data_IF_413787363194
#
_entry.id   IF_413787363194
#
_cell.length_a   1.000
_cell.length_b   1.000
_cell.length_c   1.000
_cell.angle_alpha   90.00
_cell.angle_beta   90.00
_cell.angle_gamma   90.00
#
_symmetry.space_group_name_H-M   'P 1'
#
loop_
_entity.id
_entity.type
_entity.pdbx_description
1 polymer ?
#
# COMPACT_ATOMS: atom_id res chain seq x y z
N UNK A 1 10.57 -14.85 -4.33
CA UNK A 1 9.43 -14.01 -3.79
C UNK A 1 10.29 -12.59 -3.80
N UNK A 2 10.21 -11.86 -4.21
CA UNK A 2 11.00 -10.36 -4.18
C UNK A 2 10.44 -9.38 -3.50
N UNK A 3 10.01 -9.76 -2.56
CA UNK A 3 9.79 -8.97 -1.01
C UNK A 3 9.72 -9.60 0.49
N UNK A 4 10.13 -11.08 0.28
CA UNK A 4 10.91 -10.99 1.26
C UNK A 4 12.23 -11.74 0.88
N UNK A 5 12.90 -11.48 2.35
CA UNK A 5 14.62 -12.15 2.52
C UNK A 5 14.56 -13.37 3.64
N UNK A 6 15.25 -14.25 3.28
CA UNK A 6 15.40 -14.97 4.63
C UNK A 6 16.16 -14.70 5.82
N UNK A 7 15.96 -15.06 6.41
CA UNK A 7 17.33 -14.49 7.79
C UNK A 7 18.43 -15.61 7.64
N UNK A 8 19.56 -15.17 7.69
CA UNK A 8 20.27 -16.32 7.99
C UNK A 8 21.26 -16.43 9.84
N UNK A 9 21.55 -17.62 9.42
CA UNK A 9 21.85 -18.32 10.77
C UNK A 9 22.58 -17.56 11.84
N UNK A 10 23.28 -17.23 11.10
CA UNK A 10 24.10 -16.29 12.55
C UNK A 10 23.74 -14.25 12.67
N UNK A 11 22.35 -14.19 11.99
CA UNK A 11 21.48 -12.71 12.32
C UNK A 11 20.53 -12.95 13.80
N UNK A 12 20.92 -12.25 14.66
CA UNK A 12 20.36 -12.27 15.92
C UNK A 12 18.47 -11.79 15.02
N UNK A 13 17.89 -12.41 15.94
CA UNK A 13 16.03 -12.30 15.78
C UNK A 13 15.40 -11.94 17.26
N UNK A 14 15.25 -10.79 17.35
CA UNK A 14 14.63 -9.99 18.75
C UNK A 14 12.91 -10.19 18.75
N UNK A 15 12.30 -9.98 17.53
CA UNK A 15 11.18 -9.88 17.10
C UNK A 15 10.79 -10.81 15.96
N UNK A 16 9.61 -11.51 15.90
CA UNK A 16 8.96 -12.58 14.97
C UNK A 16 7.23 -11.91 15.49
N UNK A 17 7.07 -11.53 14.11
CA UNK A 17 5.20 -12.10 13.53
C UNK A 17 5.12 -13.58 13.59
N UNK A 18 3.86 -13.88 13.46
CA UNK A 18 3.37 -14.86 12.66
C UNK A 18 2.55 -14.97 11.57
N UNK A 19 2.85 -16.07 10.58
CA UNK A 19 2.07 -15.90 9.74
C UNK A 19 0.69 -16.92 9.45
N UNK A 20 -0.12 -15.66 8.83
CA UNK A 20 -1.71 -16.52 8.82
C UNK A 20 -1.35 -17.19 6.69
N UNK A 21 -2.46 -17.90 6.88
CA UNK A 21 -2.38 -18.21 5.27
C UNK A 21 -4.15 -18.21 5.20
N UNK A 22 -4.82 -17.02 4.20
CA UNK A 22 -5.79 -16.58 4.35
C UNK A 22 -6.04 -17.00 2.83
N UNK A 23 -7.30 -17.54 2.64
CA UNK A 23 -7.98 -18.46 1.11
C UNK A 23 -8.53 -17.27 0.47
N UNK A 24 -8.58 -16.91 -0.59
CA UNK A 24 -9.05 -16.11 -1.80
C UNK A 24 -9.45 -16.50 -2.66
N UNK A 25 -10.03 -16.95 -3.26
CA UNK A 25 -10.97 -17.26 -5.01
C UNK A 25 -9.71 -18.13 -5.41
N UNK A 26 -10.04 -19.22 -4.46
CA UNK A 26 -9.42 -20.34 -4.66
C UNK A 26 -7.51 -20.55 -4.69
N UNK A 27 -7.00 -19.02 -3.87
CA UNK A 27 -5.78 -19.05 -4.02
C UNK A 27 -5.57 -18.70 -2.48
N UNK A 28 -4.21 -19.05 -1.68
CA UNK A 28 -3.58 -19.03 -0.96
C UNK A 28 -2.65 -17.85 -0.94
N UNK A 29 -3.12 -16.89 0.05
CA UNK A 29 -1.92 -15.65 0.38
C UNK A 29 -1.44 -15.49 1.59
N UNK A 30 -0.07 -15.31 1.56
CA UNK A 30 0.41 -15.35 3.29
C UNK A 30 0.29 -13.91 3.85
N UNK A 31 -0.36 -13.72 4.98
CA UNK A 31 -0.26 -12.32 5.69
C UNK A 31 0.63 -12.62 6.83
N UNK A 32 1.54 -11.82 6.75
CA UNK A 32 2.23 -11.06 7.98
C UNK A 32 0.76 -10.80 9.37
N UNK A 33 0.72 -11.29 10.41
CA UNK A 33 -0.01 -10.93 11.82
C UNK A 33 -0.14 -9.78 12.76
N UNK A 34 -0.16 -8.73 11.92
CA UNK A 34 0.65 -7.61 12.75
C UNK A 34 -0.17 -6.83 13.60
N UNK A 35 -0.59 -7.26 14.58
CA UNK A 35 -1.73 -7.00 15.06
C UNK A 35 -1.00 -6.09 16.49
N UNK A 36 -0.21 -7.10 17.28
CA UNK A 36 1.02 -6.26 18.05
C UNK A 36 2.24 -5.19 17.60
N UNK A 37 2.24 -5.68 16.50
CA UNK A 37 2.97 -4.53 16.05
C UNK A 37 2.25 -2.86 15.79
N UNK A 38 1.22 -3.19 15.34
CA UNK A 38 0.50 -2.42 15.03
C UNK A 38 0.11 -1.38 15.97
N UNK A 39 -0.43 -1.82 17.44
CA UNK A 39 -0.70 -1.71 18.50
C UNK A 39 0.38 -0.94 18.77
N UNK A 40 1.94 -0.76 19.18
CA UNK A 40 3.57 -0.20 19.41
C UNK A 40 3.20 0.83 18.32
N UNK A 41 2.89 0.73 17.32
CA UNK A 41 3.27 1.87 16.25
C UNK A 41 2.34 3.20 16.21
N UNK A 42 3.16 4.01 16.43
CA UNK A 42 2.32 5.48 16.59
C UNK A 42 1.80 5.54 14.77
N UNK A 43 0.56 5.85 15.03
CA UNK A 43 -0.02 6.12 13.99
C UNK A 43 -0.08 7.36 13.18
N UNK A 44 -0.14 7.32 11.77
CA UNK A 44 0.70 8.33 10.60
C UNK A 44 -0.75 8.89 10.09
N UNK A 45 -1.31 9.98 10.65
CA UNK A 45 -2.54 10.40 10.13
C UNK A 45 -2.56 11.38 9.58
N UNK A 46 -1.37 11.29 8.42
CA UNK A 46 -1.86 11.49 7.22
C UNK A 46 -3.49 11.68 6.34
N UNK A 47 -3.60 12.94 6.03
CA UNK A 47 -4.71 13.35 5.34
C UNK A 47 -4.90 12.53 4.12
N UNK A 48 -6.20 11.43 4.25
CA UNK A 48 -6.38 10.56 2.95
C UNK A 48 -7.96 11.51 3.16
N UNK A 49 -8.27 11.81 1.28
CA UNK A 49 -9.42 12.34 1.25
C UNK A 49 -10.92 11.20 1.67
N UNK A 50 -11.99 11.59 2.05
CA UNK A 50 -13.01 11.14 2.49
C UNK A 50 -13.73 11.05 0.83
N UNK A 51 -14.58 9.36 0.46
CA UNK A 51 -15.05 8.78 -0.56
C UNK A 51 -16.09 10.07 -0.99
N UNK A 52 -16.89 11.06 -0.34
CA UNK A 52 -17.60 12.00 -0.81
C UNK A 52 -16.83 13.14 -1.59
N UNK A 53 -15.93 13.44 -0.96
CA UNK A 53 -14.87 14.50 -1.42
C UNK A 53 -13.74 14.74 -2.94
N UNK A 54 -13.65 12.63 -2.91
CA UNK A 54 -13.25 12.65 -4.22
C UNK A 54 -14.19 12.08 -5.05
N UNK A 55 -15.75 12.02 -5.14
CA UNK A 55 -16.79 11.62 -5.72
C UNK A 55 -17.15 13.09 -6.03
N UNK A 56 -17.11 13.83 -5.48
CA UNK A 56 -17.82 15.51 -5.16
C UNK A 56 -16.72 16.21 -6.79
N UNK A 57 -15.48 15.34 -6.87
CA UNK A 57 -14.81 16.14 -7.86
C UNK A 57 -14.78 15.48 -9.60
N UNK A 58 -15.37 14.38 -9.17
CA UNK A 58 -16.10 13.70 -10.52
C UNK A 58 -17.72 13.67 -11.10
N UNK A 59 -18.11 14.80 -9.91
CA UNK A 59 -19.30 15.27 -10.46
C UNK A 59 -19.88 15.78 -11.98
N UNK A 60 -18.91 16.17 -12.76
CA UNK A 60 -19.06 17.08 -13.93
C UNK A 60 -18.45 15.76 -15.17
N UNK A 61 -17.21 14.88 -14.53
CA UNK A 61 -16.97 13.74 -15.76
C UNK A 61 -18.03 13.10 -16.38
N UNK A 62 -17.67 13.08 -17.85
CA UNK A 62 -18.33 12.62 -18.90
C UNK A 62 -17.41 11.20 -18.99
N UNK A 63 -16.07 11.49 -19.01
CA UNK A 63 -14.73 10.00 -19.09
C UNK A 63 -14.12 9.99 -18.31
N UNK A 64 -14.11 8.79 -17.41
CA UNK A 64 -13.42 8.09 -16.06
C UNK A 64 -12.62 7.37 -16.77
N UNK A 65 -11.20 7.06 -16.30
CA UNK A 65 -10.31 5.84 -16.51
C UNK A 65 -10.53 5.76 -14.95
N UNK A 66 -10.08 4.45 -14.68
CA UNK A 66 -9.36 3.75 -13.11
C UNK A 66 -8.28 3.03 -13.60
N UNK A 67 -7.46 3.39 -13.04
CA UNK A 67 -6.26 2.39 -13.12
C UNK A 67 -6.28 2.16 -11.71
N UNK A 68 -5.66 0.57 -12.01
CA UNK A 68 -5.82 0.21 -10.14
C UNK A 68 -4.19 -0.52 -9.93
N UNK A 69 -3.70 0.21 -8.97
CA UNK A 69 -2.35 -0.09 -8.88
C UNK A 69 -2.05 -1.47 -7.57
N UNK A 70 -2.06 -2.52 -8.76
CA UNK A 70 -2.05 -4.17 -8.27
C UNK A 70 -0.60 -4.10 -7.41
N UNK A 71 -1.33 -4.73 -6.23
CA UNK A 71 -0.26 -5.19 -5.33
C UNK A 71 0.34 -3.76 -4.73
N UNK A 72 0.23 -2.63 -4.83
CA UNK A 72 1.01 -1.45 -5.02
C UNK A 72 1.62 -1.35 -3.61
N UNK A 73 1.67 -1.63 -2.40
CA UNK A 73 2.15 -1.53 -1.10
C UNK A 73 3.82 -2.38 -1.25
N UNK A 74 3.43 -3.29 -2.38
CA UNK A 74 5.02 -4.00 -2.39
C UNK A 74 5.62 -3.38 -3.61
N UNK A 75 5.01 -2.00 -4.14
CA UNK A 75 6.29 -1.65 -4.71
C UNK A 75 7.03 -0.80 -3.71
N UNK A 76 6.67 -0.29 -2.31
CA UNK A 76 7.42 0.44 -1.35
C UNK A 76 8.29 -0.64 -0.59
N UNK A 77 9.62 0.20 -1.14
CA UNK A 77 10.80 -0.46 -0.53
C UNK A 77 10.37 0.09 1.18
N UNK A 78 11.04 -0.93 2.08
CA UNK A 78 10.94 -0.75 3.42
C UNK A 78 12.55 -0.55 3.56
N UNK A 79 12.21 0.53 5.02
CA UNK A 79 14.39 1.09 5.53
C UNK A 79 14.32 -0.46 6.08
N UNK A 80 15.57 -0.34 5.83
CA UNK A 80 16.73 -1.55 6.95
C UNK A 80 16.25 -1.62 8.48
N UNK A 81 16.02 -0.36 8.95
CA UNK A 81 15.44 -0.33 9.95
C UNK A 81 14.58 -0.89 10.52
N UNK A 82 13.43 -0.74 9.86
CA UNK A 82 11.92 -1.05 9.73
C UNK A 82 11.77 -2.78 9.69
N UNK A 83 12.67 -3.24 8.54
CA UNK A 83 12.64 -4.78 7.92
C UNK A 83 12.31 -5.51 9.47
N UNK A 84 13.22 -4.82 10.35
CA UNK A 84 13.53 -5.99 11.83
C UNK A 84 12.16 -5.73 12.32
N UNK A 85 10.99 -5.30 12.02
CA UNK A 85 10.01 -4.87 12.76
C UNK A 85 9.07 -5.87 11.84
N UNK A 86 9.28 -6.22 11.09
CA UNK A 86 8.67 -6.82 9.82
C UNK A 86 8.48 -8.69 9.98
N UNK A 87 9.44 -8.63 10.68
CA UNK A 87 10.23 -10.23 10.51
C UNK A 87 8.95 -10.95 11.03
N UNK A 88 8.38 -12.21 9.63
CA UNK A 88 7.60 -13.53 9.98
C UNK A 88 8.58 -14.66 10.40
N UNK A 89 7.80 -15.37 11.04
CA UNK A 89 7.70 -16.94 11.23
C UNK A 89 6.97 -17.74 10.68
N UNK A 90 7.86 -18.52 10.44
CA UNK A 90 6.62 -20.28 9.61
C UNK A 90 7.54 -21.18 9.97
N UNK A 91 6.92 -22.50 10.05
CA UNK A 91 7.26 -24.00 9.53
C UNK A 91 9.06 -24.16 8.80
N UNK A 92 9.14 -23.13 7.63
CA UNK A 92 10.59 -22.73 6.70
C UNK A 92 11.17 -22.03 7.40
N UNK A 93 11.22 -21.49 8.23
CA UNK A 93 12.38 -20.28 9.28
C UNK A 93 11.88 -19.22 9.37
N UNK A 94 12.37 -18.00 9.61
CA UNK A 94 12.28 -16.72 9.08
C UNK A 94 12.73 -15.70 8.31
N UNK A 95 11.97 -15.10 7.93
CA UNK A 95 11.82 -14.17 6.86
C UNK A 95 11.60 -12.89 6.99
N UNK A 96 12.24 -11.47 6.34
CA UNK A 96 12.02 -10.29 6.44
C UNK A 96 11.17 -9.42 5.43
N UNK A 97 10.33 -8.98 5.64
CA UNK A 97 9.72 -8.17 4.39
C UNK A 97 10.44 -6.78 3.90
N UNK A 98 11.56 -7.14 2.76
CA UNK A 98 12.08 -6.06 2.53
C UNK A 98 11.30 -5.15 1.18
N UNK A 99 9.60 -5.38 1.18
CA UNK A 99 8.59 -4.14 0.77
C UNK A 99 7.49 -4.46 1.65
N UNK A 100 6.82 -3.14 1.20
CA UNK A 100 5.83 -2.87 2.18
C UNK A 100 4.11 -4.15 2.55
N UNK A 101 4.46 -4.86 3.62
CA UNK A 101 3.59 -5.54 3.30
C UNK A 101 2.21 -5.42 4.05
N UNK A 102 1.03 -5.71 3.28
CA UNK A 102 -0.31 -5.68 3.80
C UNK A 102 -0.38 -5.66 5.46
N UNK A 103 -1.77 -5.15 5.87
CA UNK A 103 -1.64 -5.33 7.35
C UNK A 103 -0.87 -4.43 8.46
N UNK A 104 -0.16 -3.53 8.15
CA UNK A 104 0.56 -2.89 8.84
C UNK A 104 -0.05 -1.30 9.03
N UNK A 105 -0.15 -0.65 10.21
CA UNK A 105 -0.84 0.35 10.31
C UNK A 105 -0.70 1.32 9.71
N UNK A 106 0.61 1.81 9.37
CA UNK A 106 0.72 2.87 8.41
C UNK A 106 1.14 2.86 6.92
N UNK A 107 0.75 1.72 6.72
CA UNK A 107 0.87 1.28 4.94
C UNK A 107 0.12 2.28 4.19
N UNK A 108 -1.27 2.37 3.97
CA UNK A 108 -2.43 3.22 3.74
C UNK A 108 -1.39 4.80 3.26
N UNK A 109 -1.17 5.30 4.59
CA UNK A 109 -1.15 6.56 5.00
C UNK A 109 0.49 6.90 3.95
N UNK A 110 1.15 6.05 4.47
CA UNK A 110 2.55 5.96 3.36
C UNK A 110 2.39 5.92 2.17
N UNK A 111 1.41 4.63 1.75
CA UNK A 111 1.25 4.79 0.10
C UNK A 111 0.61 6.10 -0.64
N UNK A 112 -0.29 7.19 -0.03
CA UNK A 112 -1.01 7.70 -0.09
C UNK A 112 0.30 8.95 -0.07
N UNK A 113 0.94 9.00 0.38
CA UNK A 113 1.85 10.58 0.63
C UNK A 113 2.64 10.29 -0.46
N UNK A 114 3.22 9.23 -1.04
CA UNK A 114 3.95 8.56 -2.26
C UNK A 114 3.09 8.84 -3.42
N UNK A 115 1.70 8.55 -3.50
CA UNK A 115 0.90 8.84 -4.88
C UNK A 115 0.54 10.47 -4.90
N UNK A 116 0.72 11.66 -3.64
CA UNK A 116 0.30 12.63 -3.63
C UNK A 116 1.55 13.49 -4.05
N UNK A 117 2.83 12.81 -3.25
CA UNK A 117 3.62 13.49 -4.26
C UNK A 117 4.28 12.96 -5.66
N UNK A 118 3.90 11.80 -5.70
CA UNK A 118 3.83 11.80 -7.64
C UNK A 118 3.17 12.49 -8.48
N UNK A 119 1.92 12.55 -8.50
CA UNK A 119 0.58 12.55 -8.89
C UNK A 119 0.29 14.18 -8.72
N UNK A 120 1.07 14.89 -7.94
CA UNK A 120 0.55 16.35 -7.45
C UNK A 120 0.38 17.01 -8.35
N UNK A 121 0.82 17.37 -9.55
CA UNK A 121 0.54 18.39 -10.59
C UNK A 121 -0.86 18.31 -11.32
N UNK A 122 -1.13 16.55 -11.54
CA UNK A 122 -2.29 16.38 -12.21
C UNK A 122 -3.80 16.38 -11.01
N UNK A 123 -3.13 16.49 -9.77
CA UNK A 123 -4.54 16.56 -8.36
C UNK A 123 -4.45 18.01 -8.59
N UNK A 124 -3.79 18.52 -8.67
CA UNK A 124 -3.81 20.09 -8.38
C UNK A 124 -4.71 20.96 -10.06
N UNK A 125 -4.24 20.29 -11.08
CA UNK A 125 -4.98 20.99 -12.52
C UNK A 125 -6.70 20.22 -12.50
N UNK A 126 -6.42 19.06 -11.08
CA UNK A 126 -7.94 19.33 -11.19
C UNK A 126 -8.50 17.69 -12.18
N UNK A 127 -7.60 17.20 -12.81
CA UNK A 127 -8.13 15.99 -13.91
C UNK A 127 -8.04 14.71 -13.23
N UNK A 128 -7.64 14.63 -12.10
CA UNK A 128 -6.60 13.20 -11.39
C UNK A 128 -7.19 13.24 -10.24
N UNK A 129 -7.78 12.14 -9.85
CA UNK A 129 -8.33 12.24 -8.47
C UNK A 129 -7.49 10.56 -7.60
N UNK A 130 -6.56 10.70 -6.42
CA UNK A 130 -5.96 9.16 -6.07
C UNK A 130 -7.33 8.81 -4.64
N UNK A 131 -7.59 7.37 -4.48
CA UNK A 131 -7.89 7.24 -3.58
C UNK A 131 -7.29 5.91 -2.96
N UNK A 132 -6.45 5.75 -2.34
CA UNK A 132 -5.07 4.34 -1.70
C UNK A 132 -4.95 4.24 -2.96
N UNK A 133 -5.62 2.94 -3.60
CA UNK A 133 -4.77 1.89 -4.79
C UNK A 133 -5.49 2.39 -6.06
N UNK A 134 -6.48 3.37 -6.24
CA UNK A 134 -7.29 3.69 -7.17
C UNK A 134 -6.81 5.02 -7.65
N UNK A 135 -5.83 5.22 -9.02
CA UNK A 135 -6.15 6.63 -9.38
C UNK A 135 -6.87 6.48 -10.79
N UNK A 136 -7.86 7.86 -10.62
CA UNK A 136 -8.56 8.26 -11.45
C UNK A 136 -8.84 9.46 -12.15
N UNK A 137 -8.22 9.33 -13.45
CA UNK A 137 -8.82 10.64 -14.38
C UNK A 137 -9.96 10.24 -15.05
N UNK A 138 -10.02 11.99 -15.44
CA UNK A 138 -11.00 12.23 -15.80
C UNK A 138 -11.44 13.22 -16.29
N UNK A 139 -12.84 13.45 -17.28
CA UNK A 139 -12.11 14.91 -18.65
C UNK A 139 -14.32 14.95 -18.74
N UNK A 140 -14.07 16.11 -19.09
CA UNK A 140 -16.06 16.50 -19.73
C UNK A 140 -15.53 16.59 -21.20
N UNK A 141 -14.87 16.08 -21.76
CA UNK A 141 -14.56 15.80 -23.34
C UNK A 141 -14.15 14.47 -23.82
N UNK A 142 -14.12 14.11 -25.05
CA UNK A 142 -13.23 12.44 -25.49
C UNK A 142 -11.77 13.30 -25.75
N UNK A 143 -11.81 14.16 -26.47
CA UNK A 143 -10.32 15.00 -26.55
C UNK A 143 -9.69 15.20 -25.74
N UNK A 144 -9.87 15.87 -24.74
CA UNK A 144 -9.37 16.03 -23.36
C UNK A 144 -8.62 14.21 -22.75
N UNK A 145 -9.75 13.72 -23.02
CA UNK A 145 -9.49 12.52 -21.60
C UNK A 145 -8.20 11.62 -22.80
N UNK A 146 -8.31 11.72 -23.88
CA UNK A 146 -6.64 11.12 -24.88
C UNK A 146 -5.63 12.07 -25.25
N UNK A 147 -5.64 12.75 -24.61
CA UNK A 147 -4.27 13.70 -24.69
C UNK A 147 -3.45 13.07 -23.12
#
# INVERSE_FOLDING_TARGET
>A
MDFVRKIGHNEIVEITTPVLITWDYCKSRLCGYFRALNNYTKADSYPIPRIPQALDQLEKAKYITKIYCMKGFYHNGVKTNSMKLLRIICHMGIYEYTRMPFGIKNAPAHFYRMMDTIFKEEILEGWMVVYINDIIIYSETREDHVK
#
